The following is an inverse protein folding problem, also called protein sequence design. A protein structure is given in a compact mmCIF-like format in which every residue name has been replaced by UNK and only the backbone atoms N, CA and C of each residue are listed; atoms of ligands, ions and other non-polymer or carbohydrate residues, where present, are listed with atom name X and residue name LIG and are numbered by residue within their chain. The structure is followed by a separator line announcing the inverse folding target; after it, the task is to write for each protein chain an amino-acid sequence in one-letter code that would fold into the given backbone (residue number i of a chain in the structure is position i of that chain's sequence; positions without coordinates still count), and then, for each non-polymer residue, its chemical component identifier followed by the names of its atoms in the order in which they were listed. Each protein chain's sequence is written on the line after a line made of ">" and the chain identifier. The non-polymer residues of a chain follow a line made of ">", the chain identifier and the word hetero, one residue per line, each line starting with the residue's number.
data_IF_594485923157
#
_entry.id   IF_594485923157
#
_cell.length_a   1.000
_cell.length_b   1.000
_cell.length_c   1.000
_cell.angle_alpha   90.00
_cell.angle_beta   90.00
_cell.angle_gamma   90.00
#
_symmetry.space_group_name_H-M   'P 1'
#
loop_
_entity.id
_entity.type
_entity.pdbx_description
1 polymer ?
#
# COMPACT_ATOMS: atom_id res chain seq x y z
N UNK A 1 -26.24 -12.36 -6.55
CA UNK A 1 -25.96 -11.72 -5.39
C UNK A 1 -25.68 -10.52 -5.82
N UNK A 2 -26.50 -9.26 -4.84
CA UNK A 2 -26.00 -7.81 -5.05
C UNK A 2 -24.53 -7.98 -5.17
N UNK A 3 -23.75 -7.41 -5.66
CA UNK A 3 -22.21 -7.07 -5.08
C UNK A 3 -22.10 -5.54 -5.39
N UNK A 4 -23.03 -4.71 -5.31
CA UNK A 4 -22.26 -2.81 -5.09
C UNK A 4 -21.98 -2.81 -3.69
N UNK A 5 -21.11 -1.98 -3.91
CA UNK A 5 -20.93 -1.36 -2.97
C UNK A 5 -21.72 -0.68 -1.98
N UNK A 6 -21.86 -0.63 -0.81
CA UNK A 6 -22.82 0.26 0.15
C UNK A 6 -22.07 1.25 0.91
N UNK A 7 -22.70 2.59 0.62
CA UNK A 7 -21.77 3.67 1.29
C UNK A 7 -22.22 3.37 2.85
N UNK A 8 -22.94 2.67 3.40
CA UNK A 8 -23.02 2.35 4.57
C UNK A 8 -22.36 1.65 5.19
N UNK A 9 -21.73 0.55 4.70
CA UNK A 9 -20.91 -0.31 4.90
C UNK A 9 -19.39 0.13 4.73
N UNK A 10 -18.70 0.94 3.71
CA UNK A 10 -18.06 1.99 3.77
C UNK A 10 -17.51 2.86 5.01
N UNK A 11 -18.55 3.54 5.20
CA UNK A 11 -18.49 4.61 6.44
C UNK A 11 -18.23 3.72 7.51
N UNK A 12 -19.00 2.38 7.82
CA UNK A 12 -18.70 1.89 8.96
C UNK A 12 -17.09 1.03 9.06
N UNK A 13 -16.73 0.80 7.86
CA UNK A 13 -15.30 0.29 7.93
C UNK A 13 -14.28 1.46 8.49
N UNK A 14 -14.44 2.71 7.48
CA UNK A 14 -13.97 4.22 7.84
C UNK A 14 -13.96 4.60 9.36
N UNK A 15 -15.07 3.85 9.81
CA UNK A 15 -15.57 4.90 11.43
C UNK A 15 -14.77 3.75 12.60
N UNK A 16 -14.58 2.41 12.61
CA UNK A 16 -14.14 1.30 13.06
C UNK A 16 -12.51 1.87 13.05
N UNK A 17 -11.82 1.70 11.52
CA UNK A 17 -10.91 2.21 11.19
C UNK A 17 -10.14 2.96 12.08
N UNK A 18 -10.85 4.40 12.04
CA UNK A 18 -10.58 5.76 12.51
C UNK A 18 -10.58 5.72 13.98
N UNK A 19 -11.46 4.77 15.05
CA UNK A 19 -11.75 5.02 16.24
C UNK A 19 -10.19 4.10 16.36
N UNK A 20 -10.26 3.40 15.90
CA UNK A 20 -8.85 2.46 16.36
C UNK A 20 -7.19 3.01 16.40
N UNK A 21 -7.39 3.67 15.39
CA UNK A 21 -6.27 4.97 14.88
C UNK A 21 -6.38 5.79 15.67
N UNK A 22 -7.33 6.24 16.23
CA UNK A 22 -7.55 7.79 16.76
C UNK A 22 -6.28 8.45 17.99
N UNK A 23 -6.25 7.15 19.23
CA UNK A 23 -5.77 7.58 19.89
C UNK A 23 -3.91 7.67 19.40
N UNK A 24 -3.70 6.99 18.63
CA UNK A 24 -1.78 7.44 17.70
C UNK A 24 -1.82 8.98 17.23
N UNK A 25 -3.20 9.21 16.12
CA UNK A 25 -3.64 10.38 15.63
C UNK A 25 -3.21 11.56 16.82
N UNK A 26 -4.31 10.99 17.84
CA UNK A 26 -3.67 12.43 18.57
C UNK A 26 -3.14 12.44 19.69
N UNK A 27 -1.64 11.06 20.10
CA UNK A 27 -0.86 11.37 20.48
C UNK A 27 0.76 12.88 19.45
N UNK A 28 -0.25 13.57 18.26
CA UNK A 28 0.46 14.59 18.05
C UNK A 28 2.04 13.86 17.58
N UNK A 29 3.42 14.46 18.28
CA UNK A 29 4.55 14.26 17.55
C UNK A 29 5.74 13.27 18.23
N UNK A 30 4.55 12.48 19.19
CA UNK A 30 4.75 11.64 20.53
C UNK A 30 5.30 10.59 19.42
N UNK A 31 6.61 9.91 19.50
CA UNK A 31 7.48 9.10 18.39
C UNK A 31 7.58 8.13 19.54
N UNK A 32 7.31 6.52 19.12
CA UNK A 32 8.49 5.70 19.45
C UNK A 32 9.77 5.74 19.56
N UNK A 33 10.70 5.43 20.55
CA UNK A 33 11.92 5.46 20.65
C UNK A 33 12.65 4.47 20.49
N UNK A 34 12.60 3.27 19.23
CA UNK A 34 13.31 2.33 19.03
C UNK A 34 13.92 3.44 17.13
N UNK A 35 14.95 2.21 17.20
CA UNK A 35 16.19 2.56 16.08
C UNK A 35 15.31 3.10 14.67
N UNK A 36 14.49 1.86 14.58
CA UNK A 36 13.01 1.76 12.81
C UNK A 36 12.57 2.90 12.72
N UNK A 37 12.09 3.58 13.86
CA UNK A 37 11.50 4.97 14.20
C UNK A 37 12.29 6.16 13.91
N UNK A 38 13.24 6.06 14.73
CA UNK A 38 14.17 6.88 14.64
C UNK A 38 14.89 6.90 13.06
N UNK A 39 15.37 6.31 12.33
CA UNK A 39 15.61 5.86 11.20
C UNK A 39 14.65 6.77 10.16
N UNK A 40 13.34 6.00 10.34
CA UNK A 40 12.24 6.38 9.26
C UNK A 40 12.15 7.86 9.44
N UNK A 41 11.85 8.46 10.41
CA UNK A 41 11.58 9.63 10.87
C UNK A 41 12.96 10.70 10.17
N UNK A 42 13.85 9.95 10.18
CA UNK A 42 14.90 11.30 10.10
C UNK A 42 15.01 11.25 8.73
N UNK A 43 14.76 10.26 7.50
CA UNK A 43 14.66 10.19 6.01
C UNK A 43 13.59 11.15 5.65
N UNK A 44 12.58 11.04 6.77
CA UNK A 44 11.74 12.11 6.18
C UNK A 44 11.62 13.54 6.86
N UNK A 45 12.33 13.78 7.85
CA UNK A 45 13.08 14.73 8.23
C UNK A 45 14.05 15.76 6.76
N UNK A 46 15.07 14.78 6.44
CA UNK A 46 15.70 14.92 5.53
C UNK A 46 15.16 15.54 4.10
N UNK A 47 13.95 14.68 3.78
CA UNK A 47 13.26 15.42 2.77
C UNK A 47 12.78 16.71 3.11
N UNK A 48 12.49 16.70 4.19
CA UNK A 48 11.37 18.00 4.63
C UNK A 48 12.88 19.02 4.79
N UNK A 49 13.80 18.86 5.46
CA UNK A 49 14.87 19.92 5.41
C UNK A 49 15.17 20.35 4.03
N UNK A 50 15.67 19.27 3.31
CA UNK A 50 15.91 19.43 1.45
C UNK A 50 15.40 20.64 0.82
N UNK A 51 14.04 20.38 1.28
CA UNK A 51 12.93 20.98 0.51
C UNK A 51 12.60 22.74 0.87
N UNK A 52 12.83 22.54 2.57
CA UNK A 52 11.99 24.42 3.44
C UNK A 52 13.60 24.80 3.70
N UNK A 53 14.56 23.95 3.68
CA UNK A 53 15.70 24.87 4.81
C UNK A 53 16.79 24.94 3.14
N UNK A 54 17.16 23.89 2.39
CA UNK A 54 18.25 24.08 1.12
C UNK A 54 17.90 24.23 0.17
N UNK A 55 16.23 24.55 -0.38
CA UNK A 55 15.57 24.54 -0.86
C UNK A 55 15.90 23.71 -2.31
N UNK A 56 16.38 22.53 -2.83
CA UNK A 56 16.63 21.42 -3.32
C UNK A 56 16.03 19.99 -3.11
N UNK A 57 15.82 19.36 -4.04
CA UNK A 57 15.30 18.14 -4.32
C UNK A 57 16.18 17.15 -3.76
N UNK A 58 15.82 16.46 -2.50
CA UNK A 58 16.48 15.31 -1.67
C UNK A 58 17.77 14.10 -2.54
N UNK A 59 18.39 14.56 -3.59
CA UNK A 59 19.21 13.56 -4.36
C UNK A 59 20.19 12.91 -2.97
N UNK A 60 20.90 13.87 -2.05
CA UNK A 60 21.52 12.89 -0.94
C UNK A 60 21.64 13.72 0.13
N UNK A 61 21.87 12.69 1.15
CA UNK A 61 21.90 13.53 2.12
C UNK A 61 23.47 13.84 2.86
N UNK A 62 24.10 14.82 3.75
CA UNK A 62 25.01 15.40 3.82
C UNK A 62 25.43 14.65 5.18
N UNK A 63 24.78 13.69 6.08
CA UNK A 63 24.68 13.19 7.43
C UNK A 63 25.70 11.96 7.21
N UNK A 64 25.92 11.14 5.99
CA UNK A 64 26.74 10.40 5.81
C UNK A 64 27.92 10.58 5.24
N UNK A 65 29.32 9.85 5.66
CA UNK A 65 30.19 9.91 5.01
C UNK A 65 30.71 11.18 4.19
N UNK A 66 30.00 12.40 4.44
CA UNK A 66 30.90 13.59 3.36
C UNK A 66 29.31 13.65 2.38
N UNK A 67 28.77 12.29 2.02
CA UNK A 67 27.74 12.73 1.03
C UNK A 67 27.06 11.49 1.00
N UNK A 68 25.97 11.01 1.14
CA UNK A 68 25.35 9.56 0.58
C UNK A 68 24.16 9.93 -0.31
N UNK A 69 24.21 9.12 -1.70
CA UNK A 69 23.22 9.34 -2.61
C UNK A 69 21.45 8.49 -1.66
N UNK A 70 21.26 9.52 -1.04
CA UNK A 70 19.73 9.01 -0.25
C UNK A 70 19.06 8.35 -1.39
N UNK A 71 18.49 8.66 -2.10
CA UNK A 71 17.63 8.61 -3.23
C UNK A 71 17.80 6.60 -4.07
N UNK A 72 19.51 6.49 -3.31
CA UNK A 72 19.53 5.08 -3.64
C UNK A 72 19.12 3.69 -2.75
N UNK A 73 18.75 4.73 -1.63
CA UNK A 73 18.35 3.86 -0.40
C UNK A 73 17.22 3.71 -0.90
N UNK A 74 16.65 2.10 -0.67
CA UNK A 74 14.85 1.94 -1.09
C UNK A 74 13.73 1.81 0.00
N UNK A 75 14.25 2.64 1.08
CA UNK A 75 13.20 3.42 2.15
C UNK A 75 13.19 4.79 2.39
N UNK A 76 13.91 5.25 0.84
CA UNK A 76 13.97 6.96 1.01
C UNK A 76 12.33 7.41 0.41
N UNK A 77 12.13 7.77 1.32
CA UNK A 77 10.43 8.82 0.84
C UNK A 77 10.38 9.43 -0.30
N UNK A 78 11.09 10.14 -0.97
CA UNK A 78 11.10 11.28 -1.75
C UNK A 78 11.29 11.13 -3.08
N UNK A 79 10.85 10.00 -3.53
CA UNK A 79 9.50 9.61 -4.87
C UNK A 79 8.50 9.20 -4.58
N UNK A 80 8.19 8.99 -3.32
CA UNK A 80 6.58 8.26 -2.96
C UNK A 80 5.92 9.53 -2.72
N UNK A 81 4.68 9.32 -3.46
CA UNK A 81 3.92 10.70 -3.71
C UNK A 81 3.00 10.84 -2.09
N UNK A 82 2.91 9.35 -1.05
CA UNK A 82 2.81 9.67 0.09
C UNK A 82 3.47 10.49 0.59
N UNK A 83 4.95 10.75 0.39
CA UNK A 83 5.91 11.22 1.35
C UNK A 83 4.84 13.20 1.50
N UNK A 84 3.95 13.90 0.16
CA UNK A 84 3.65 14.76 0.51
C UNK A 84 2.69 14.91 1.90
N UNK A 85 2.51 13.73 2.44
CA UNK A 85 1.75 13.93 4.09
C UNK A 85 2.69 14.63 5.18
N UNK A 86 3.87 13.82 4.58
CA UNK A 86 5.52 14.46 5.58
C UNK A 86 5.88 15.96 5.16
N UNK A 87 5.73 16.26 3.65
CA UNK A 87 5.98 17.61 3.88
C UNK A 87 4.92 18.52 4.24
N UNK A 88 3.87 17.93 4.21
CA UNK A 88 2.54 18.98 4.46
C UNK A 88 2.42 18.86 6.19
N UNK A 89 2.15 17.77 6.90
CA UNK A 89 1.89 17.79 8.24
C UNK A 89 3.47 17.18 8.76
N UNK A 90 4.46 17.26 8.72
CA UNK A 90 5.71 16.93 9.24
C UNK A 90 5.66 15.66 9.04
N UNK A 91 7.02 15.41 9.88
CA UNK A 91 8.14 13.94 9.80
C UNK A 91 7.23 12.93 10.66
N UNK A 92 6.88 13.33 11.89
CA UNK A 92 6.18 12.55 12.19
C UNK A 92 4.82 12.32 12.31
N UNK A 93 3.75 13.54 12.01
CA UNK A 93 2.73 13.30 11.92
C UNK A 93 2.03 12.77 10.85
N UNK A 94 3.32 13.30 9.51
CA UNK A 94 3.17 12.39 8.25
C UNK A 94 3.70 11.00 8.26
N UNK A 95 4.32 10.40 8.90
CA UNK A 95 4.50 8.84 8.94
C UNK A 95 3.00 8.73 9.49
N UNK A 96 2.38 9.14 10.62
CA UNK A 96 1.20 8.23 11.56
C UNK A 96 -0.07 8.50 9.95
N UNK A 97 0.04 9.52 9.34
CA UNK A 97 -1.17 9.73 8.40
C UNK A 97 -0.94 9.05 6.90
N UNK A 98 0.35 8.46 6.91
CA UNK A 98 0.73 7.24 6.21
C UNK A 98 0.57 5.63 6.62
N UNK A 99 0.72 6.02 7.58
CA UNK A 99 0.16 4.35 8.35
C UNK A 99 -1.36 4.31 8.24
N UNK A 100 -1.55 5.81 8.91
CA UNK A 100 -3.75 5.54 8.74
C UNK A 100 -4.00 5.00 7.62
N UNK A 101 -3.03 5.82 6.18
CA UNK A 101 -3.73 5.74 4.55
C UNK A 101 -4.02 4.20 4.77
N UNK A 102 -2.74 3.19 4.90
CA UNK A 102 -2.22 2.19 4.56
C UNK A 102 -3.44 1.07 5.55
N UNK A 103 -3.96 1.84 6.68
CA UNK A 103 -4.94 1.14 7.73
C UNK A 103 -6.52 1.30 6.43
N UNK A 104 -6.58 2.30 6.27
CA UNK A 104 -8.10 2.44 5.46
C UNK A 104 -7.65 1.86 4.30
N UNK A 105 -6.80 1.54 3.33
CA UNK A 105 -6.98 0.82 2.30
C UNK A 105 -6.88 -0.72 2.79
N UNK A 106 -6.40 -0.81 3.62
CA UNK A 106 -6.62 -2.45 3.99
C UNK A 106 -8.01 -2.63 3.76
N UNK A 107 -8.87 -1.73 4.49
CA UNK A 107 -10.00 -2.42 5.28
C UNK A 107 -11.07 -2.09 3.59
N UNK A 108 -10.74 -0.92 3.17
CA UNK A 108 -11.65 -0.59 1.57
C UNK A 108 -11.13 -1.45 0.65
N UNK A 109 -9.61 -1.92 0.71
CA UNK A 109 -9.53 -2.57 -0.38
C UNK A 109 -10.07 -3.98 -0.51
N UNK A 110 -10.06 -4.33 0.78
CA UNK A 110 -10.57 -5.73 0.82
C UNK A 110 -12.17 -6.36 0.76
N UNK A 111 -12.59 -4.85 1.36
CA UNK A 111 -14.05 -4.99 0.93
C UNK A 111 -14.37 -4.79 -0.06
N UNK A 112 -13.90 -4.32 -1.46
CA UNK A 112 -13.84 -3.87 -2.99
C UNK A 112 -13.63 -5.07 -3.52
N UNK A 113 -12.49 -6.38 -3.32
CA UNK A 113 -11.86 -7.52 -3.18
C UNK A 113 -13.36 -8.38 -3.25
N UNK A 114 -13.72 -8.30 -1.95
CA UNK A 114 -14.74 -9.72 -1.73
C UNK A 114 -16.17 -9.36 -2.15
N UNK A 115 -16.57 -7.85 -2.04
CA UNK A 115 -17.91 -7.96 -2.85
C UNK A 115 -17.87 -7.56 -4.83
N UNK A 116 -16.70 -7.11 -5.39
CA UNK A 116 -16.72 -7.23 -6.38
C UNK A 116 -16.02 -8.00 -7.15
N UNK A 117 -15.21 -8.99 -6.63
CA UNK A 117 -14.57 -10.25 -7.38
C UNK A 117 -14.98 -11.46 -7.06
N UNK A 118 -15.01 -11.73 -5.64
CA UNK A 118 -15.35 -13.04 -4.90
C UNK A 118 -16.82 -13.28 -4.89
N UNK A 119 -17.82 -11.98 -4.76
CA UNK A 119 -18.91 -12.43 -5.21
C UNK A 119 -19.69 -12.70 -3.69
N UNK A 120 -18.59 -11.87 -2.21
CA UNK A 120 -19.11 -12.56 -1.22
C UNK A 120 -20.51 -11.55 -0.70
N UNK A 121 -21.50 -12.16 0.02
CA UNK A 121 -22.66 -11.34 0.87
C UNK A 121 -21.85 -10.04 1.76
N UNK A 122 -22.94 -9.30 1.93
CA UNK A 122 -22.65 -8.27 2.63
C UNK A 122 -22.31 -8.05 3.88
N UNK A 123 -22.66 -8.80 5.12
CA UNK A 123 -21.80 -8.90 6.21
C UNK A 123 -20.77 -9.80 5.63
N UNK A 124 -20.50 -10.86 5.13
CA UNK A 124 -19.28 -11.77 5.05
C UNK A 124 -18.26 -10.58 4.53
N UNK A 125 -18.76 -9.50 3.60
CA UNK A 125 -17.56 -8.69 3.45
C UNK A 125 -17.12 -7.83 4.12
N UNK A 126 -18.37 -7.27 5.08
CA UNK A 126 -18.27 -6.22 6.15
C UNK A 126 -17.45 -6.89 6.82
N UNK A 127 -17.29 -8.23 7.40
CA UNK A 127 -16.21 -9.20 8.01
C UNK A 127 -15.32 -9.38 7.78
N UNK A 128 -15.12 -9.73 6.42
CA UNK A 128 -13.69 -9.84 5.73
C UNK A 128 -13.04 -8.69 5.86
N UNK A 129 -13.74 -7.23 5.84
CA UNK A 129 -12.89 -6.11 6.12
C UNK A 129 -12.19 -5.27 6.84
N UNK A 130 -13.06 -5.95 8.12
CA UNK A 130 -12.52 -5.55 9.97
C UNK A 130 -11.52 -5.99 10.03
N UNK A 131 -11.85 -7.75 9.58
CA UNK A 131 -10.81 -8.91 10.33
C UNK A 131 -9.32 -8.20 9.63
N UNK A 132 -9.65 -7.99 8.13
CA UNK A 132 -7.98 -7.77 7.64
C UNK A 132 -7.62 -6.72 8.08
N UNK A 133 -8.84 -5.27 8.32
CA UNK A 133 -8.16 -4.05 8.48
C UNK A 133 -8.06 -3.74 9.84
N UNK A 134 -8.21 -4.45 10.37
CA UNK A 134 -8.00 -4.39 12.29
C UNK A 134 -7.04 -5.78 12.74
N UNK A 135 -6.56 -6.47 11.64
CA UNK A 135 -5.68 -7.75 12.02
C UNK A 135 -4.28 -7.13 13.19
N UNK A 136 -3.73 -7.54 14.29
CA UNK A 136 -2.91 -7.18 15.29
C UNK A 136 -1.74 -7.34 14.39
N UNK A 137 -1.24 -7.16 12.97
CA UNK A 137 0.15 -7.25 12.36
C UNK A 137 0.25 -5.63 12.22
N UNK A 138 -0.73 -5.08 11.63
CA UNK A 138 -0.52 -3.60 11.70
C UNK A 138 -0.07 -2.62 12.56
N UNK A 139 -1.05 -3.13 13.77
CA UNK A 139 -0.37 -1.73 14.87
C UNK A 139 1.53 -2.47 15.35
N UNK A 140 1.79 -3.43 15.25
CA UNK A 140 2.93 -4.49 15.49
C UNK A 140 3.79 -3.89 14.89
N UNK A 141 3.99 -3.74 13.63
CA UNK A 141 4.83 -3.50 12.15
C UNK A 141 4.62 -1.99 12.76
N UNK A 142 3.49 -0.60 12.99
CA UNK A 142 3.99 0.75 13.32
C UNK A 142 4.41 0.72 14.53
N UNK A 143 4.05 0.03 15.79
CA UNK A 143 5.10 0.01 17.08
C UNK A 143 6.26 -0.35 17.02
N UNK A 144 6.99 -1.33 15.66
CA UNK A 144 7.73 -1.49 15.41
C UNK A 144 8.75 -0.41 14.02
N UNK A 145 8.48 0.65 14.17
CA UNK A 145 8.92 1.54 13.06
C UNK A 145 8.77 0.76 11.34
N UNK A 146 7.96 0.24 11.27
CA UNK A 146 8.35 -0.65 9.80
C UNK A 146 6.82 -0.25 9.08
N UNK A 147 6.76 1.20 8.84
CA UNK A 147 5.46 2.11 7.87
C UNK A 147 5.74 1.55 6.98
N UNK A 148 6.77 1.67 6.36
CA UNK A 148 6.96 0.83 4.78
C UNK A 148 6.58 -0.42 4.87
N UNK A 149 6.46 -0.90 5.61
CA UNK A 149 5.81 -2.63 5.41
C UNK A 149 4.92 -2.84 5.32
N UNK A 150 3.86 -1.72 5.97
CA UNK A 150 2.35 -1.61 6.14
C UNK A 150 2.23 -1.58 4.47
N UNK A 151 2.53 -1.13 3.53
CA UNK A 151 2.21 -1.51 2.06
C UNK A 151 1.66 -3.01 1.79
N UNK A 152 1.86 -4.26 2.38
CA UNK A 152 1.33 -5.19 2.81
C UNK A 152 -0.23 -5.21 2.22
N UNK A 153 -0.87 -4.30 3.12
CA UNK A 153 -1.84 -4.18 3.51
C UNK A 153 -3.01 -3.46 1.80
N UNK A 154 -2.36 -3.27 0.63
CA UNK A 154 -2.39 -3.09 -0.71
C UNK A 154 -2.65 -3.99 -1.42
N UNK A 155 -2.29 -5.54 -0.98
CA UNK A 155 -2.39 -7.10 -1.78
C UNK A 155 -4.11 -6.94 -1.97
N UNK A 156 -4.98 -7.07 -1.11
CA UNK A 156 -6.51 -6.88 -1.94
C UNK A 156 -6.77 -5.92 -2.67
N UNK A 157 -6.68 -5.17 -2.60
CA UNK A 157 -6.61 -4.03 -3.77
C UNK A 157 -6.18 -4.03 -5.23
N UNK A 158 -4.92 -4.36 -5.11
CA UNK A 158 -4.10 -4.81 -6.45
C UNK A 158 -4.78 -6.11 -6.60
N UNK A 159 -4.71 -7.07 -6.05
CA UNK A 159 -5.22 -8.40 -6.71
C UNK A 159 -7.37 -7.84 -7.04
N UNK A 160 -7.70 -7.05 -6.77
CA UNK A 160 -9.15 -6.96 -7.39
C UNK A 160 -9.52 -5.86 -8.42
N UNK A 161 -8.33 -5.29 -8.66
CA UNK A 161 -7.71 -4.61 -9.78
C UNK A 161 -7.02 -5.21 -11.11
N UNK A 162 -6.11 -6.18 -10.72
CA UNK A 162 -5.80 -6.78 -11.77
C UNK A 162 -6.70 -8.03 -12.17
N UNK A 163 -7.85 -8.76 -11.27
CA UNK A 163 -8.85 -9.34 -12.02
C UNK A 163 -10.05 -8.79 -12.52
N UNK A 164 -10.02 -7.11 -12.42
CA UNK A 164 -11.15 -6.52 -12.84
C UNK A 164 -10.30 -6.22 -14.15
N UNK A 165 -9.37 -5.77 -14.41
CA UNK A 165 -8.28 -5.47 -15.61
C UNK A 165 -8.83 -6.86 -17.02
N UNK A 166 -9.14 -7.48 -16.57
CA UNK A 166 -9.55 -8.34 -17.67
C UNK A 166 -10.36 -7.64 -18.23
N UNK A 167 -11.64 -7.45 -17.89
CA UNK A 167 -12.90 -6.74 -18.23
C UNK A 167 -12.55 -5.38 -18.40
N UNK A 168 -11.97 -4.61 -17.81
CA UNK A 168 -11.65 -2.80 -17.83
C UNK A 168 -10.12 -3.05 -17.79
N UNK A 169 -9.87 -2.39 -18.76
CA UNK A 169 -8.52 -2.36 -19.39
C UNK A 169 -7.66 -1.10 -18.58
N UNK A 170 -8.59 0.18 -18.13
CA UNK A 170 -8.40 1.13 -17.39
C UNK A 170 -8.05 1.09 -16.20
N UNK A 171 -8.26 -0.02 -15.21
CA UNK A 171 -7.44 -0.32 -14.54
C UNK A 171 -6.02 -0.85 -14.37
N UNK A 172 -5.35 -1.08 -15.43
CA UNK A 172 -4.11 -1.40 -15.37
C UNK A 172 -3.70 0.23 -14.72
N UNK A 173 -4.06 1.31 -14.88
CA UNK A 173 -3.65 2.46 -14.97
C UNK A 173 -3.35 2.54 -13.38
N UNK A 174 -4.49 2.49 -12.78
CA UNK A 174 -4.08 2.57 -11.47
C UNK A 174 -3.74 1.61 -10.59
N UNK A 175 -4.01 0.25 -11.61
CA UNK A 175 -3.36 -0.68 -10.44
C UNK A 175 -1.46 -0.51 -10.69
N UNK A 176 -0.79 0.25 -12.22
CA UNK A 176 0.30 0.63 -12.31
C UNK A 176 0.74 1.66 -11.08
N UNK A 177 -0.29 2.81 -11.00
CA UNK A 177 0.13 3.85 -9.88
C UNK A 177 0.38 3.34 -8.72
N UNK A 178 -1.06 2.14 -8.11
CA UNK A 178 -0.44 1.69 -6.65
C UNK A 178 0.78 1.54 -6.77
N UNK A 179 1.48 0.29 -7.94
CA UNK A 179 2.11 -0.16 -7.51
C UNK A 179 3.50 0.47 -7.64
N UNK A 180 3.42 1.73 -8.14
CA UNK A 180 5.01 2.83 -7.97
C UNK A 180 4.74 3.14 -6.42
N UNK A 181 3.91 3.27 -5.95
CA UNK A 181 3.80 3.74 -4.43
C UNK A 181 4.08 2.91 -3.48
N UNK A 182 4.60 1.20 -4.13
CA UNK A 182 5.03 0.60 -3.28
C UNK A 182 6.64 -0.08 -4.02
N UNK A 183 6.79 0.07 -5.17
CA UNK A 183 7.91 0.27 -5.52
C UNK A 183 9.10 1.62 -5.16
N UNK A 184 8.41 2.67 -5.11
CA UNK A 184 9.50 3.78 -4.36
C UNK A 184 9.86 4.11 -2.49
N UNK A 185 9.16 3.28 -1.86
CA UNK A 185 9.42 2.85 -0.69
C UNK A 185 9.22 1.90 0.41
N UNK A 186 8.99 0.89 -0.51
CA UNK A 186 8.53 -0.46 -0.31
C UNK A 186 9.52 -1.49 0.15
N UNK A 187 10.31 -1.37 0.58
CA UNK A 187 11.31 -2.85 0.37
C UNK A 187 10.99 -3.62 -0.25
N UNK A 188 11.02 -4.79 0.59
CA UNK A 188 10.94 -6.17 -0.42
C UNK A 188 9.44 -6.50 -0.48
N UNK A 189 8.60 -5.45 -0.08
CA UNK A 189 7.10 -5.70 0.06
C UNK A 189 6.47 -5.79 -1.47
N UNK A 190 6.98 -5.14 -2.81
CA UNK A 190 6.57 -5.21 -3.91
C UNK A 190 7.35 -6.26 -4.66
N UNK A 191 8.31 -6.89 -4.52
CA UNK A 191 8.33 -8.56 -5.28
C UNK A 191 7.98 -9.42 -4.06
N UNK A 192 7.32 -9.42 -3.05
CA UNK A 192 6.57 -10.43 -2.10
C UNK A 192 5.13 -10.16 -2.73
N UNK A 193 4.73 -9.55 -2.63
CA UNK A 193 3.34 -9.37 -3.33
C UNK A 193 3.12 -9.41 -4.69
N UNK A 194 4.05 -9.44 -5.59
CA UNK A 194 3.96 -9.17 -7.05
C UNK A 194 4.38 -11.26 -6.94
N UNK A 195 5.38 -12.09 -6.58
CA UNK A 195 5.23 -13.13 -6.29
C UNK A 195 3.79 -13.88 -6.21
N UNK A 196 3.28 -13.42 -5.40
CA UNK A 196 1.72 -13.72 -4.65
C UNK A 196 0.81 -13.64 -5.30
N UNK A 197 0.46 -12.21 -6.30
CA UNK A 197 0.27 -12.20 -7.31
C UNK A 197 0.20 -13.15 -8.76
N UNK A 198 1.44 -13.14 -8.98
CA UNK A 198 1.87 -14.18 -10.60
C UNK A 198 1.42 -15.66 -10.13
N UNK A 199 1.84 -15.90 -8.74
CA UNK A 199 0.72 -17.65 -8.28
C UNK A 199 -0.56 -17.45 -8.50
N UNK A 200 -1.20 -16.21 -8.32
CA UNK A 200 -2.76 -16.14 -8.36
C UNK A 200 -3.35 -16.33 -9.85
N UNK A 201 -2.63 -15.58 -10.40
CA UNK A 201 -2.82 -15.53 -11.82
C UNK A 201 -2.73 -17.05 -12.84
N UNK A 202 -1.67 -17.41 -12.76
CA UNK A 202 -0.78 -18.82 -12.90
C UNK A 202 -2.27 -19.54 -12.68
N UNK A 203 -2.43 -19.68 -11.17
CA UNK A 203 -3.61 -21.06 -10.85
C UNK A 203 -4.82 -20.50 -11.10
N UNK A 204 -5.38 -19.14 -11.93
CA UNK A 204 -6.71 -18.83 -12.26
C UNK A 204 -6.27 -18.90 -13.73
N UNK A 205 -5.66 -18.94 -14.21
CA UNK A 205 -5.53 -19.21 -15.70
C UNK A 205 -5.18 -20.85 -16.50
N UNK A 206 -5.21 -21.49 -15.10
CA UNK A 206 -5.14 -23.28 -15.54
C UNK A 206 -6.58 -23.99 -15.37
N UNK A 207 -7.47 -24.10 -16.33
CA UNK A 207 -8.74 -24.53 -16.30
C UNK A 207 -8.84 -26.11 -16.86
N UNK A 208 -9.08 -27.04 -16.23
CA UNK A 208 -8.83 -28.18 -16.23
C UNK A 208 -10.40 -28.78 -16.67
N UNK A 209 -11.18 -29.06 -18.48
CA UNK A 209 -12.23 -29.65 -18.30
C UNK A 209 -12.21 -30.74 -19.30
N UNK A 210 -12.62 -31.93 -19.27
CA UNK A 210 -12.92 -33.46 -19.79
C UNK A 210 -11.35 -33.83 -20.04
N UNK A 211 -10.16 -33.55 -19.40
CA UNK A 211 -9.33 -33.86 -19.42
C UNK A 211 -8.03 -32.95 -20.51
N UNK A 212 -8.91 -32.08 -21.05
CA UNK A 212 -8.07 -30.86 -21.31
C UNK A 212 -7.67 -29.85 -20.40
N UNK A 213 -6.37 -29.33 -20.91
CA UNK A 213 -5.89 -28.63 -19.95
C UNK A 213 -5.61 -27.39 -20.60
N UNK A 214 -6.66 -25.56 -20.37
CA UNK A 214 -6.62 -24.97 -21.50
C UNK A 214 -5.63 -23.38 -20.10
N UNK A 215 -4.80 -22.58 -20.47
CA UNK A 215 -4.16 -21.58 -20.00
C UNK A 215 -4.62 -20.28 -20.30
N UNK A 216 -5.55 -19.38 -20.05
CA UNK A 216 -5.42 -17.85 -19.85
C UNK A 216 -4.50 -17.16 -19.79
N UNK A 217 -3.75 -16.52 -20.17
CA UNK A 217 -2.51 -15.69 -19.79
C UNK A 217 -2.42 -13.95 -19.32
N UNK A 218 -4.00 -13.76 -19.49
CA UNK A 218 -4.69 -12.33 -19.64
C UNK A 218 -4.46 -12.03 -18.39
N UNK A 219 -4.31 -12.73 -17.16
CA UNK A 219 -4.31 -12.04 -15.85
C UNK A 219 -2.56 -11.29 -15.72
N UNK A 220 -1.99 -12.81 -16.10
CA UNK A 220 -0.64 -12.33 -15.95
C UNK A 220 -0.32 -11.23 -16.95
N UNK A 221 -0.68 -11.15 -18.09
CA UNK A 221 -0.10 -9.98 -18.71
C UNK A 221 -0.44 -8.82 -18.61
N UNK A 222 -1.83 -9.02 -18.08
CA UNK A 222 -2.05 -6.97 -17.17
C UNK A 222 -1.35 -6.72 -15.97
N UNK A 223 -0.99 -7.85 -15.13
CA UNK A 223 -0.15 -7.31 -14.12
C UNK A 223 1.39 -7.24 -14.63
N UNK A 224 2.24 -7.62 -15.82
CA UNK A 224 3.14 -7.55 -16.28
C UNK A 224 3.27 -6.08 -17.12
N UNK A 225 2.15 -5.80 -17.51
CA UNK A 225 2.07 -4.78 -18.52
C UNK A 225 2.31 -3.30 -16.88
N UNK A 226 1.17 -3.50 -16.05
CA UNK A 226 0.94 -2.74 -15.14
C UNK A 226 2.42 -2.33 -13.88
N UNK A 227 3.17 -3.76 -13.95
CA UNK A 227 4.25 -3.65 -13.17
C UNK A 227 5.58 -2.67 -14.13
N UNK A 228 5.18 -2.59 -15.27
CA UNK A 228 6.40 -2.16 -16.38
C UNK A 228 6.18 -0.78 -16.44
N UNK A 229 4.66 -0.38 -16.17
CA UNK A 229 4.11 0.69 -16.37
C UNK A 229 4.72 1.93 -15.24
N UNK A 230 4.43 1.50 -13.49
CA UNK A 230 5.08 1.46 -12.54
C UNK A 230 6.57 1.67 -12.62
N UNK A 231 7.20 1.12 -12.81
CA UNK A 231 8.74 1.56 -13.03
C UNK A 231 9.06 2.78 -14.14
N UNK A 232 8.30 2.90 -15.01
CA UNK A 232 8.29 4.17 -16.25
C UNK A 232 7.15 5.59 -14.96
N UNK A 233 6.94 5.36 -13.79
CA UNK A 233 6.44 6.25 -13.06
C UNK A 233 7.17 6.80 -11.71
#
# INVERSE_FOLDING_TARGET
>A
MDTRLHGWDMLAIIAAITATCLPFLLSGNALSLNDDWLQLASRHALLRQSLFQDFQFPLRTPFFMGGYPSIADPEDPCLNPLALLTVCFGEVMGLKLIAFTMYLAAGLGMYYLTRRCLGFGRTGALFASLAFGLCGWMPARHAGGNVNEMYFTLTPLILALVLESKTQKGRIVLLALIQAVILTDGKLVWPSIALFIVLLCVLEGVRISRGEVSADGECLRNFAVSAALALLL
#
